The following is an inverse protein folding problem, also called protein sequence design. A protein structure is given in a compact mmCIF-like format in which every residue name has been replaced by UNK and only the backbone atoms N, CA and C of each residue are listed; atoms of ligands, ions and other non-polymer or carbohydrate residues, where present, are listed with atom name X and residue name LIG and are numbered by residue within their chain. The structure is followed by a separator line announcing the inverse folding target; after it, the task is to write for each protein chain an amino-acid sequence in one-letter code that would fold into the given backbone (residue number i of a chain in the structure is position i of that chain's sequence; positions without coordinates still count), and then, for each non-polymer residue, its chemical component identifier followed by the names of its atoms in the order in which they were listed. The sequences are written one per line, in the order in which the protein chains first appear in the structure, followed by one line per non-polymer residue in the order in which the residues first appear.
data_IF_183469986382
#
_entry.id   IF_183469986382
#
_cell.length_a   1.000
_cell.length_b   1.000
_cell.length_c   1.000
_cell.angle_alpha   90.00
_cell.angle_beta   90.00
_cell.angle_gamma   90.00
#
_symmetry.space_group_name_H-M   'P 1'
#
loop_
_entity.id
_entity.type
_entity.pdbx_description
1 polymer ?
#
# COMPACT_ATOMS: atom_id res chain seq x y z
N UNK A 1 7.64 0.34 -7.51
CA UNK A 1 7.05 1.31 -8.28
C UNK A 1 7.09 3.22 -6.96
N UNK A 2 7.56 4.38 -7.24
CA UNK A 2 7.44 5.08 -6.79
C UNK A 2 6.20 5.16 -6.03
N UNK A 3 5.49 6.04 -5.49
CA UNK A 3 4.65 6.83 -4.78
C UNK A 3 3.64 7.64 -6.00
N UNK A 4 4.75 9.03 -6.63
CA UNK A 4 4.26 9.75 -7.78
C UNK A 4 3.55 8.72 -9.08
N UNK A 5 4.74 7.13 -9.38
CA UNK A 5 4.60 6.50 -10.27
C UNK A 5 3.13 5.67 -10.36
N UNK A 6 2.99 5.64 -8.91
CA UNK A 6 1.50 4.87 -8.85
C UNK A 6 0.72 5.76 -9.02
N UNK A 7 0.29 6.97 -8.23
CA UNK A 7 -0.77 7.48 -8.78
C UNK A 7 -0.99 8.21 -10.35
N UNK A 8 0.11 7.80 -10.89
CA UNK A 8 0.08 7.82 -11.99
C UNK A 8 -0.25 6.85 -12.87
N UNK A 9 -0.16 5.21 -12.50
CA UNK A 9 -0.34 4.32 -12.91
C UNK A 9 -2.10 3.96 -12.67
N UNK A 10 -2.90 4.57 -11.19
CA UNK A 10 -4.29 4.60 -10.99
C UNK A 10 -4.78 5.46 -11.77
N UNK A 11 -4.17 6.79 -12.20
CA UNK A 11 -4.87 7.56 -13.42
C UNK A 11 -5.04 6.82 -14.48
N UNK A 12 -4.32 6.45 -15.01
CA UNK A 12 -4.24 5.48 -16.31
C UNK A 12 -5.11 4.27 -16.44
N UNK A 13 -5.31 3.62 -14.93
CA UNK A 13 -6.81 2.53 -14.96
C UNK A 13 -7.62 2.86 -14.80
N UNK A 14 -8.33 4.16 -15.31
CA UNK A 14 -9.29 5.01 -15.53
C UNK A 14 -9.92 5.40 -14.33
N UNK A 15 -11.27 5.76 -14.45
CA UNK A 15 -12.14 6.63 -13.26
C UNK A 15 -12.68 5.63 -12.70
N UNK A 16 -12.37 5.90 -11.56
CA UNK A 16 -12.69 5.42 -9.88
C UNK A 16 -11.37 4.88 -9.23
N UNK A 17 -10.78 4.11 -10.15
CA UNK A 17 -9.21 3.53 -9.59
C UNK A 17 -8.12 4.80 -8.90
N UNK A 18 -7.81 4.37 -7.86
CA UNK A 18 -7.06 5.12 -6.78
C UNK A 18 -5.77 4.22 -5.59
N UNK A 19 -5.12 4.90 -5.17
CA UNK A 19 -4.26 4.23 -4.48
C UNK A 19 -5.50 4.10 -2.90
N UNK A 20 -5.15 2.70 -2.29
CA UNK A 20 -5.73 2.54 -1.20
C UNK A 20 -5.47 3.47 -0.02
N UNK A 21 -6.30 3.54 1.16
CA UNK A 21 -5.35 3.62 2.46
C UNK A 21 -4.94 3.25 3.03
N UNK A 22 -4.16 3.31 3.93
CA UNK A 22 -3.40 2.13 4.73
C UNK A 22 -4.63 1.43 5.55
N UNK A 23 -5.38 1.97 5.83
CA UNK A 23 -7.09 1.17 6.79
C UNK A 23 -7.75 0.16 5.92
N UNK A 24 -7.66 1.10 4.84
CA UNK A 24 -8.09 -0.11 3.68
C UNK A 24 -7.13 -1.26 3.34
N UNK A 25 -5.88 -1.38 3.26
CA UNK A 25 -5.19 -1.82 3.15
C UNK A 25 -5.19 -3.02 4.38
N UNK A 26 -5.12 -2.49 5.64
CA UNK A 26 -5.72 -3.24 6.72
C UNK A 26 -6.62 -4.32 7.20
N UNK A 27 -7.27 -3.69 6.75
CA UNK A 27 -8.52 -4.63 6.55
C UNK A 27 -8.99 -5.95 5.73
N UNK A 28 -7.37 -6.50 4.58
CA UNK A 28 -7.12 -7.04 4.06
C UNK A 28 -6.00 -8.10 5.01
N UNK A 29 -5.80 -7.60 5.94
CA UNK A 29 -4.63 -8.42 6.76
C UNK A 29 -5.14 -9.29 7.59
N UNK A 30 -5.24 -10.72 7.40
CA UNK A 30 -5.90 -11.94 8.07
C UNK A 30 -5.92 -12.33 9.36
N UNK A 31 -4.64 -11.92 9.69
CA UNK A 31 -4.39 -12.14 11.17
C UNK A 31 -2.69 -11.46 11.37
N UNK A 32 -3.08 -10.35 11.68
CA UNK A 32 -1.05 -9.92 12.13
C UNK A 32 -1.11 -11.11 12.57
N UNK A 33 1.04 -11.24 12.00
CA UNK A 33 2.28 -12.36 12.35
C UNK A 33 1.96 -13.66 11.57
N UNK A 34 1.70 -14.58 12.09
CA UNK A 34 2.02 -16.02 11.55
C UNK A 34 0.79 -16.59 11.62
N UNK A 35 0.17 -17.07 10.25
CA UNK A 35 1.32 -17.67 8.69
C UNK A 35 1.44 -16.06 8.02
N UNK A 36 2.46 -15.98 7.82
CA UNK A 36 2.93 -15.62 6.72
C UNK A 36 2.36 -15.66 4.80
N UNK A 37 2.08 -15.36 3.89
CA UNK A 37 1.68 -13.90 4.05
C UNK A 37 0.21 -13.56 4.78
N UNK A 38 0.40 -12.40 5.48
CA UNK A 38 -0.94 -12.26 6.15
C UNK A 38 -2.04 -11.15 5.14
N UNK A 39 -2.22 -12.04 4.64
CA UNK A 39 -3.25 -11.93 2.99
C UNK A 39 -3.98 -13.51 2.79
N UNK A 40 -4.59 -13.53 2.35
CA UNK A 40 -5.81 -14.35 1.21
C UNK A 40 -4.89 -14.32 0.14
N UNK A 41 -4.26 -15.19 -0.41
CA UNK A 41 -3.47 -15.32 -1.42
C UNK A 41 -4.37 -16.01 -2.63
N UNK A 42 -5.25 -16.70 -2.49
CA UNK A 42 -6.81 -17.63 -2.95
C UNK A 42 -7.22 -15.91 -3.42
N UNK A 43 -7.60 -14.98 -2.79
CA UNK A 43 -8.47 -14.21 -3.06
C UNK A 43 -7.65 -12.73 -3.63
N UNK A 44 -6.61 -12.68 -3.37
CA UNK A 44 -5.97 -11.69 -3.96
C UNK A 44 -4.70 -12.46 -4.02
N UNK A 45 -4.36 -12.99 -5.69
CA UNK A 45 -3.30 -13.10 -6.39
C UNK A 45 -2.73 -12.30 -6.86
N UNK A 46 -1.10 -12.44 -6.76
CA UNK A 46 -0.45 -11.68 -7.34
C UNK A 46 0.47 -11.33 -6.48
N UNK A 47 1.11 -11.89 -5.28
CA UNK A 47 1.86 -10.78 -4.12
C UNK A 47 3.28 -10.94 -4.72
N UNK A 48 3.75 -9.35 -5.39
CA UNK A 48 4.71 -9.11 -5.10
C UNK A 48 5.59 -9.05 -3.86
N UNK A 49 6.52 -10.25 -3.64
CA UNK A 49 7.33 -10.17 -2.82
C UNK A 49 8.40 -9.49 -3.27
N UNK A 50 9.33 -8.71 -3.14
CA UNK A 50 10.40 -7.63 -3.04
C UNK A 50 11.79 -8.37 -2.38
N UNK A 51 11.43 -9.15 -1.87
CA UNK A 51 13.22 -10.20 -1.01
C UNK A 51 12.76 -9.80 0.54
N UNK A 52 12.68 -8.66 0.86
CA UNK A 52 12.77 -8.36 2.76
C UNK A 52 11.59 -7.74 2.96
N UNK A 53 9.89 -8.38 2.05
CA UNK A 53 8.87 -7.71 2.42
C UNK A 53 7.67 -7.97 1.30
N UNK A 54 6.74 -7.77 1.99
CA UNK A 54 5.12 -7.86 0.45
C UNK A 54 4.96 -6.01 1.01
N UNK A 55 5.46 -5.17 0.98
CA UNK A 55 5.50 -3.91 1.34
C UNK A 55 4.12 -3.15 -0.07
N UNK A 56 3.09 -3.14 0.42
CA UNK A 56 2.29 -2.06 -0.96
C UNK A 56 1.79 -0.88 -0.09
N UNK A 57 2.30 0.28 -1.11
CA UNK A 57 1.61 1.83 -0.85
C UNK A 57 0.40 2.09 -0.58
N UNK A 58 0.01 3.50 0.48
CA UNK A 58 -0.86 3.76 0.72
C UNK A 58 -1.14 5.22 0.51
N UNK A 59 -2.09 6.09 -0.10
CA UNK A 59 -2.10 7.20 0.03
C UNK A 59 -3.06 7.99 1.43
N UNK A 60 -2.01 7.11 2.40
CA UNK A 60 -1.96 8.38 3.37
C UNK A 60 -0.74 8.61 4.26
N UNK A 61 -0.84 10.03 4.11
CA UNK A 61 0.55 10.66 4.50
C UNK A 61 0.94 10.48 6.12
N UNK A 62 2.44 10.87 5.74
CA UNK A 62 2.74 10.84 7.13
C UNK A 62 2.31 12.27 7.94
N UNK A 63 1.49 13.05 8.86
CA UNK A 63 0.83 13.84 9.35
C UNK A 63 2.59 14.67 10.08
N UNK A 64 2.62 16.38 9.88
CA UNK A 64 3.39 16.98 10.30
C UNK A 64 5.00 16.78 9.83
N UNK A 65 5.26 16.20 8.98
CA UNK A 65 6.30 15.77 7.96
C UNK A 65 6.95 17.02 6.89
N UNK A 66 7.93 17.89 7.40
CA UNK A 66 7.98 19.35 6.21
C UNK A 66 8.45 18.56 4.54
N UNK A 67 8.47 19.32 3.66
CA UNK A 67 9.27 19.18 2.68
C UNK A 67 10.72 19.32 2.94
N UNK A 68 11.54 18.36 2.56
CA UNK A 68 11.19 17.51 1.36
C UNK A 68 10.75 16.11 2.11
N UNK A 69 10.76 15.64 3.26
CA UNK A 69 11.17 14.43 4.42
C UNK A 69 9.48 14.32 4.53
N UNK A 70 8.42 14.02 3.28
CA UNK A 70 7.17 13.71 3.05
C UNK A 70 7.01 12.09 3.34
N UNK A 71 6.34 11.63 4.08
CA UNK A 71 6.84 10.35 3.91
C UNK A 71 5.45 9.88 3.85
N UNK A 72 4.71 8.95 3.44
CA UNK A 72 3.25 7.70 3.36
C UNK A 72 3.59 6.63 3.90
N UNK A 73 2.78 5.87 4.88
CA UNK A 73 2.26 4.52 4.95
C UNK A 73 2.35 3.35 3.65
N UNK A 74 2.64 2.66 4.18
CA UNK A 74 2.65 1.25 3.29
C UNK A 74 2.28 0.06 4.82
N UNK A 75 1.88 -0.95 4.00
CA UNK A 75 1.22 -1.86 4.46
C UNK A 75 2.24 -3.27 4.18
N UNK A 76 2.64 -3.55 5.17
CA UNK A 76 3.23 -5.09 4.37
C UNK A 76 2.58 -6.85 5.06
N UNK A 77 2.51 -7.17 3.87
CA UNK A 77 1.87 -8.07 3.63
C UNK A 77 2.43 -9.53 3.91
N UNK A 78 4.06 -9.23 4.38
CA UNK A 78 4.68 -10.15 5.05
C UNK A 78 4.33 -10.73 6.54
N UNK A 79 3.55 -9.73 7.16
CA UNK A 79 3.66 -9.77 8.75
C UNK A 79 2.25 -8.88 9.21
N UNK A 80 1.68 -8.15 8.43
CA UNK A 80 1.00 -6.98 8.43
C UNK A 80 1.27 -5.85 9.31
N UNK A 81 2.83 -5.46 9.42
CA UNK A 81 3.36 -4.23 9.80
C UNK A 81 2.24 -2.94 9.13
N UNK A 82 2.87 -2.09 9.55
CA UNK A 82 2.32 -0.83 9.16
C UNK A 82 3.90 -0.13 9.59
N UNK A 83 4.32 1.11 8.40
CA UNK A 83 5.41 1.67 8.66
C UNK A 83 5.37 2.68 7.13
N UNK A 84 6.46 3.21 7.21
CA UNK A 84 5.93 4.90 6.42
C UNK A 84 7.49 5.04 5.57
N UNK A 85 7.71 5.51 4.04
CA UNK A 85 8.54 5.24 3.74
C UNK A 85 8.82 7.42 2.58
N UNK A 86 9.21 7.35 2.03
CA UNK A 86 9.75 8.42 1.35
C UNK A 86 8.91 8.44 -0.07
N UNK A 87 8.44 9.40 -0.57
CA UNK A 87 7.41 9.29 -2.14
C UNK A 87 8.46 8.28 -3.19
N UNK A 88 9.74 8.44 -2.90
CA UNK A 88 10.63 7.64 -4.38
C UNK A 88 11.15 6.28 -4.10
N UNK A 89 10.21 5.69 -2.73
CA UNK A 89 10.95 4.35 -3.09
C UNK A 89 10.01 3.65 -3.05
N UNK A 90 10.90 2.18 -4.01
CA UNK A 90 10.02 1.40 -4.92
C UNK A 90 9.14 0.07 -3.90
N UNK A 91 7.77 0.65 -4.10
CA UNK A 91 6.94 -0.12 -3.23
C UNK A 91 6.19 -0.75 -4.38
N UNK A 92 5.45 -2.26 -3.75
CA UNK A 92 4.15 -2.53 -4.74
C UNK A 92 2.75 -1.68 -4.38
N UNK A 93 1.81 -2.06 -5.62
CA UNK A 93 0.21 -0.73 -5.49
C UNK A 93 -0.71 -2.14 -5.90
N UNK A 94 -1.61 -1.83 -5.06
CA UNK A 94 -2.81 -2.59 -5.13
C UNK A 94 -3.94 -1.44 -5.28
N UNK A 95 -4.34 -1.16 -6.53
CA UNK A 95 -5.40 -0.15 -6.88
C UNK A 95 -6.91 -0.74 -6.43
N UNK A 96 -7.43 0.31 -5.56
CA UNK A 96 -9.10 0.20 -5.25
C UNK A 96 -9.56 0.84 -5.77
N UNK A 97 -11.33 0.32 -6.04
CA UNK A 97 -12.53 1.60 -6.57
C UNK A 97 -13.27 1.79 -5.71
N UNK A 98 -13.58 3.11 -6.20
CA UNK A 98 -14.62 3.46 -5.27
C UNK A 98 -14.56 5.02 -4.53
N UNK A 99 -15.04 5.65 -3.82
CA UNK A 99 -14.85 6.54 -2.74
C UNK A 99 -14.02 6.39 -1.49
N UNK A 100 -13.17 6.83 -1.15
CA UNK A 100 -12.66 6.63 0.11
C UNK A 100 -13.14 7.40 1.29
N UNK A 101 -13.35 6.00 1.94
CA UNK A 101 -13.98 6.54 3.47
C UNK A 101 -13.39 6.46 4.91
N UNK A 102 -13.77 8.07 4.89
CA UNK A 102 -13.35 8.43 5.77
C UNK A 102 -13.36 8.65 6.83
#
# INVERSE_FOLDING_TARGET
MSLPDAGQAAASAGQGWRLPTAQELLTLVTAPGCPAPTLDAAVFPGLADLGDGIPYWSDTPVDDLPVPMRMHYYVDFADGRVDAHTLGFPLAVRLVRGESRQ
#
